data_IF_450656162421
#
_entry.id   IF_450656162421
#
_cell.length_a   1.000
_cell.length_b   1.000
_cell.length_c   1.000
_cell.angle_alpha   90.00
_cell.angle_beta   90.00
_cell.angle_gamma   90.00
#
_symmetry.space_group_name_H-M   'P 1'
#
loop_
_entity.id
_entity.type
_entity.pdbx_description
1 polymer ?
#
# COMPACT_ATOMS: atom_id res chain seq x y z
N UNK A 1 26.36 -18.59 5.82
CA UNK A 1 26.29 -19.78 5.47
C UNK A 1 27.89 -19.97 4.66
N UNK A 2 28.71 -19.63 4.92
CA UNK A 2 30.11 -19.49 4.50
C UNK A 2 29.95 -19.56 2.60
N UNK A 3 28.63 -19.13 2.11
CA UNK A 3 28.83 -19.19 0.68
C UNK A 3 29.14 -17.58 -0.05
N UNK A 4 29.38 -16.78 -0.64
CA UNK A 4 29.95 -15.76 -1.33
C UNK A 4 28.48 -14.98 -1.50
N UNK A 5 28.23 -14.32 -0.97
CA UNK A 5 27.12 -12.85 -1.11
C UNK A 5 26.98 -12.65 -2.73
N UNK A 6 27.49 -12.41 -3.37
CA UNK A 6 27.25 -12.67 -4.91
C UNK A 6 25.95 -14.16 -5.21
N UNK A 7 26.28 -15.14 -5.22
CA UNK A 7 25.89 -16.09 -4.82
C UNK A 7 24.96 -16.55 -4.42
N UNK A 8 24.11 -15.88 -3.29
CA UNK A 8 22.86 -15.78 -2.19
C UNK A 8 22.33 -14.29 -2.62
N UNK A 9 22.72 -13.14 -3.38
CA UNK A 9 21.77 -12.00 -3.01
C UNK A 9 20.26 -12.58 -3.83
N UNK A 10 20.25 -13.20 -4.95
CA UNK A 10 19.20 -13.29 -5.74
C UNK A 10 18.38 -14.44 -4.67
N UNK A 11 18.18 -14.91 -3.67
CA UNK A 11 17.75 -16.02 -2.98
C UNK A 11 16.29 -15.40 -2.11
N UNK A 12 15.52 -15.09 -2.66
CA UNK A 12 14.28 -14.55 -1.80
C UNK A 12 14.06 -15.03 -0.42
N UNK A 13 14.39 -16.31 -0.21
CA UNK A 13 13.99 -16.91 1.29
C UNK A 13 15.16 -16.56 2.44
N UNK A 14 15.99 -15.35 1.87
CA UNK A 14 16.94 -14.98 2.89
C UNK A 14 15.92 -14.06 3.62
N UNK A 15 14.89 -13.21 3.04
CA UNK A 15 14.13 -12.20 3.66
C UNK A 15 14.45 -10.66 3.58
N UNK A 16 13.95 -10.04 3.33
CA UNK A 16 14.21 -8.52 2.44
C UNK A 16 15.52 -7.78 3.03
N UNK A 17 15.19 -7.91 4.37
CA UNK A 17 16.30 -7.50 4.76
C UNK A 17 18.02 -7.69 4.60
N UNK A 18 18.05 -9.21 4.64
CA UNK A 18 19.45 -9.50 4.39
C UNK A 18 19.70 -9.63 2.91
N UNK A 19 18.64 -9.74 1.95
CA UNK A 19 19.06 -9.92 0.90
C UNK A 19 19.21 -8.14 0.00
N UNK A 20 18.61 -7.44 0.79
CA UNK A 20 18.79 -5.98 0.62
C UNK A 20 20.36 -5.60 0.80
N UNK A 21 21.06 -6.40 1.90
CA UNK A 21 22.13 -5.67 2.14
C UNK A 21 23.59 -6.47 1.45
N UNK A 22 22.86 -7.86 1.19
CA UNK A 22 23.79 -8.41 -0.14
C UNK A 22 24.08 -7.74 -1.27
N UNK A 23 22.65 -7.21 -1.67
CA UNK A 23 23.07 -6.47 -3.25
C UNK A 23 24.09 -5.03 -3.10
N UNK A 24 23.33 -4.17 -1.49
CA UNK A 24 24.09 -3.01 -1.20
C UNK A 24 25.77 -3.91 -1.27
N UNK A 25 26.40 -4.75 -0.26
CA UNK A 25 27.60 -5.05 -0.52
C UNK A 25 28.31 -5.76 -1.42
N UNK A 26 27.76 -6.37 -2.53
CA UNK A 26 27.88 -6.43 -3.87
C UNK A 26 28.22 -5.38 -4.96
N UNK A 27 27.31 -4.50 -4.65
CA UNK A 27 27.45 -3.68 -5.51
C UNK A 27 28.29 -2.30 -5.07
N UNK A 28 28.53 -2.10 -3.92
CA UNK A 28 29.67 -1.52 -3.21
C UNK A 28 30.86 -2.19 -3.70
N UNK A 29 30.96 -3.93 -3.55
CA UNK A 29 32.51 -3.67 -3.71
C UNK A 29 32.72 -3.77 -5.03
N UNK A 30 32.05 -3.89 -6.22
CA UNK A 30 31.97 -3.86 -7.37
C UNK A 30 31.64 -2.37 -7.72
N UNK A 31 31.94 -1.14 -6.97
CA UNK A 31 31.91 -0.01 -7.54
C UNK A 31 30.42 0.78 -8.34
N UNK A 32 29.40 -0.10 -8.39
CA UNK A 32 28.09 0.22 -8.83
C UNK A 32 27.05 -0.10 -8.24
N UNK A 33 26.14 0.97 -8.95
CA UNK A 33 24.73 0.99 -8.18
C UNK A 33 24.12 -0.70 -8.43
N UNK A 34 23.38 -0.80 -7.25
CA UNK A 34 22.45 -1.90 -7.22
C UNK A 34 21.26 -2.24 -8.41
N UNK A 35 21.27 -1.14 -9.11
CA UNK A 35 20.63 -1.26 -10.70
C UNK A 35 21.36 -1.94 -11.61
N UNK A 36 22.94 -1.63 -11.88
CA UNK A 36 23.74 -2.54 -12.83
C UNK A 36 24.05 -4.16 -12.43
N UNK A 37 23.48 -4.75 -11.20
CA UNK A 37 23.29 -5.66 -11.15
C UNK A 37 22.24 -6.47 -11.44
N UNK A 38 21.26 -5.65 -11.47
CA UNK A 38 19.54 -5.86 -11.69
C UNK A 38 19.81 -6.05 -13.50
N UNK A 39 20.00 -5.37 -13.93
CA UNK A 39 19.86 -4.72 -15.56
C UNK A 39 20.55 -3.67 -16.01
N UNK A 40 19.58 -3.76 -17.10
CA UNK A 40 19.90 -2.34 -18.15
C UNK A 40 19.46 -1.00 -17.39
N UNK A 41 19.65 0.00 -17.11
CA UNK A 41 18.76 1.10 -16.79
C UNK A 41 17.68 1.91 -18.12
N UNK A 42 16.80 1.54 -17.87
CA UNK A 42 15.49 2.22 -18.99
C UNK A 42 15.07 3.34 -18.18
N UNK A 43 15.05 3.57 -16.85
CA UNK A 43 14.07 4.87 -16.21
C UNK A 43 15.23 5.66 -15.65
N UNK A 44 15.50 6.89 -15.85
CA UNK A 44 16.02 7.79 -14.95
C UNK A 44 15.59 7.99 -13.43
N UNK A 45 14.51 8.12 -13.17
CA UNK A 45 12.81 8.29 -12.11
C UNK A 45 11.93 7.49 -12.17
N UNK A 46 11.86 7.32 -10.88
CA UNK A 46 10.86 6.26 -10.46
C UNK A 46 9.27 7.10 -10.00
N UNK A 47 8.18 6.79 -10.35
CA UNK A 47 6.71 7.81 -10.13
C UNK A 47 6.61 6.82 -8.62
N UNK A 48 6.61 7.76 -7.48
CA UNK A 48 6.31 7.84 -6.41
C UNK A 48 5.18 7.81 -5.95
N UNK A 49 3.91 7.14 -5.28
CA UNK A 49 2.70 7.48 -4.18
C UNK A 49 2.91 7.37 -3.15
N UNK A 50 2.37 9.07 -2.59
CA UNK A 50 2.68 9.33 -0.87
C UNK A 50 1.18 8.16 -0.02
N UNK A 51 1.84 7.06 0.34
CA UNK A 51 0.72 5.96 0.81
C UNK A 51 0.38 6.35 2.26
N UNK A 52 -0.89 6.24 2.29
CA UNK A 52 -1.76 6.42 3.81
C UNK A 52 -2.64 5.39 3.60
N UNK A 53 -2.85 4.68 5.51
CA UNK A 53 -3.99 3.69 5.33
C UNK A 53 -5.38 4.52 5.31
N UNK A 54 -6.37 3.59 5.74
CA UNK A 54 -7.81 4.33 6.03
C UNK A 54 -7.72 5.30 7.06
N UNK A 55 -8.53 6.12 6.87
CA UNK A 55 -8.27 7.49 7.62
C UNK A 55 -9.60 7.84 7.48
N UNK A 56 -9.73 8.82 8.80
CA UNK A 56 -11.19 10.13 8.44
C UNK A 56 -11.13 10.80 7.66
N UNK A 57 -12.38 11.64 6.68
CA UNK A 57 -12.03 12.40 5.70
C UNK A 57 -11.29 13.49 5.85
N UNK A 58 -11.12 13.67 7.02
CA UNK A 58 -10.79 15.18 7.59
C UNK A 58 -8.82 14.79 7.56
N UNK A 59 -8.28 13.84 7.75
CA UNK A 59 -6.86 13.09 7.72
C UNK A 59 -6.55 12.77 6.56
N UNK A 60 -7.31 12.42 5.74
CA UNK A 60 -7.32 11.87 4.06
C UNK A 60 -7.24 13.67 3.36
N UNK A 61 -7.93 14.33 3.53
CA UNK A 61 -7.34 15.73 3.30
C UNK A 61 -6.16 16.31 3.52
N UNK A 62 -5.77 16.23 5.10
CA UNK A 62 -4.61 16.81 5.69
C UNK A 62 -3.45 16.51 4.74
N UNK A 63 -3.27 14.66 4.68
CA UNK A 63 -2.34 14.29 4.02
C UNK A 63 -2.41 14.37 2.64
N UNK A 64 -3.23 14.08 1.66
CA UNK A 64 -3.32 14.79 0.09
C UNK A 64 -2.67 15.84 0.44
N UNK A 65 -2.98 17.42 0.83
CA UNK A 65 -2.38 18.70 1.16
C UNK A 65 -0.79 18.57 1.53
N UNK A 66 -0.57 17.20 2.39
CA UNK A 66 1.13 17.28 2.38
C UNK A 66 1.51 16.90 1.35
N UNK A 67 1.33 15.90 1.20
CA UNK A 67 1.64 14.77 -0.22
C UNK A 67 2.07 15.75 -1.11
N UNK A 68 0.84 16.56 -1.68
CA UNK A 68 1.29 17.46 -2.78
C UNK A 68 1.90 18.71 -2.40
N UNK A 69 2.58 19.30 -1.35
CA UNK A 69 3.37 20.04 -0.66
C UNK A 69 4.85 19.46 -0.77
N UNK A 70 5.03 18.42 -0.55
CA UNK A 70 6.26 17.30 -0.15
C UNK A 70 6.86 17.11 -2.17
N UNK A 71 5.74 17.74 -2.85
CA UNK A 71 6.08 17.28 -4.07
C UNK A 71 5.60 15.97 -4.81
N UNK A 72 4.47 15.29 -4.32
CA UNK A 72 4.54 13.88 -4.76
C UNK A 72 3.02 14.56 -5.40
N UNK A 73 2.70 13.75 -6.51
CA UNK A 73 1.74 13.75 -7.24
C UNK A 73 0.74 12.49 -7.61
N UNK A 74 0.87 11.39 -6.90
CA UNK A 74 -0.05 10.62 -6.56
C UNK A 74 -0.35 10.17 -4.66
N UNK A 75 -1.00 10.17 -4.38
CA UNK A 75 -1.89 9.73 -3.59
C UNK A 75 -2.59 8.13 -2.95
N UNK A 76 -2.33 7.51 -2.18
CA UNK A 76 -2.75 5.52 -2.02
C UNK A 76 -3.36 5.44 -1.10
N UNK A 77 -4.68 5.43 -0.70
CA UNK A 77 -5.18 5.14 0.47
C UNK A 77 -5.93 3.62 0.02
N UNK A 78 -6.70 3.36 1.16
CA UNK A 78 -7.29 2.15 1.51
C UNK A 78 -9.43 2.53 1.47
N UNK A 79 -9.70 2.51 0.92
CA UNK A 79 -11.46 2.55 0.39
C UNK A 79 -11.86 1.34 1.12
N UNK A 80 -12.90 2.46 2.48
CA UNK A 80 -13.34 1.29 3.55
C UNK A 80 -14.83 1.60 3.49
N UNK A 81 -15.32 0.58 4.29
CA UNK A 81 -17.22 0.62 4.55
C UNK A 81 -17.54 1.16 6.02
N UNK A 82 -16.32 1.37 6.90
CA UNK A 82 -16.06 2.24 7.90
C UNK A 82 -15.65 3.50 8.03
N UNK A 83 -15.77 3.82 6.39
CA UNK A 83 -15.50 5.47 6.53
C UNK A 83 -15.97 6.06 5.15
N UNK A 84 -16.83 6.89 5.38
CA UNK A 84 -17.37 7.74 3.77
C UNK A 84 -16.54 7.92 2.63
N UNK A 85 -16.32 6.51 1.74
CA UNK A 85 -15.36 7.10 0.98
C UNK A 85 -15.85 8.03 -0.37
N UNK A 86 -16.90 8.69 -0.56
CA UNK A 86 -17.46 9.82 -1.28
C UNK A 86 -16.91 11.02 -0.41
N UNK A 87 -16.85 11.10 0.48
CA UNK A 87 -16.39 12.80 1.10
C UNK A 87 -14.65 12.63 1.28
N UNK A 88 -14.35 11.59 2.02
CA UNK A 88 -13.04 11.57 1.31
C UNK A 88 -12.55 11.80 0.52
N UNK A 89 -12.88 11.40 -1.03
CA UNK A 89 -12.69 11.74 -2.29
C UNK A 89 -12.86 13.14 -2.66
N UNK A 90 -14.04 13.89 -2.19
CA UNK A 90 -14.67 14.83 -2.21
C UNK A 90 -14.25 16.12 -1.24
N UNK A 91 -13.20 15.68 -0.13
CA UNK A 91 -12.82 16.73 0.74
C UNK A 91 -10.66 17.16 0.31
N UNK A 92 -10.60 15.67 0.22
CA UNK A 92 -9.31 15.78 -1.34
C UNK A 92 -8.96 16.32 -2.10
N UNK A 93 -9.98 15.80 -3.04
CA UNK A 93 -10.24 16.71 -4.20
C UNK A 93 -10.36 18.13 -4.23
N UNK A 94 -10.50 18.89 -3.11
CA UNK A 94 -10.55 20.60 -2.56
C UNK A 94 -9.38 21.05 -2.31
N UNK A 95 -8.18 19.98 -1.87
CA UNK A 95 -6.78 20.76 -1.78
C UNK A 95 -5.71 19.93 -2.34
N UNK A 96 -5.80 19.68 -3.93
CA UNK A 96 -4.98 18.93 -4.24
C UNK A 96 -5.11 19.48 -6.25
N UNK A 97 -4.09 19.82 -6.92
CA UNK A 97 -4.62 20.09 -8.22
C UNK A 97 -5.47 19.15 -8.86
N UNK A 98 -6.08 19.32 -10.10
CA UNK A 98 -6.95 18.42 -10.84
C UNK A 98 -6.02 17.13 -11.48
N UNK A 99 -4.69 17.42 -11.74
CA UNK A 99 -3.66 16.49 -12.52
C UNK A 99 -3.25 15.80 -11.38
N UNK A 100 -3.58 16.16 -9.54
CA UNK A 100 -3.05 14.50 -8.61
C UNK A 100 -3.48 13.87 -8.60
N UNK A 101 -3.19 12.66 -8.29
CA UNK A 101 -3.91 11.01 -8.78
C UNK A 101 -4.03 10.05 -7.20
N UNK A 102 -5.28 10.32 -6.79
CA UNK A 102 -5.93 9.17 -5.86
C UNK A 102 -6.20 7.79 -6.36
N UNK A 103 -5.57 6.92 -5.93
CA UNK A 103 -5.43 5.47 -6.05
C UNK A 103 -6.12 4.79 -4.39
N UNK A 104 -6.69 4.23 -5.21
CA UNK A 104 -7.64 3.56 -3.57
C UNK A 104 -7.86 2.17 -3.56
N UNK A 105 -7.64 1.50 -2.37
CA UNK A 105 -7.45 -0.03 -2.89
C UNK A 105 -8.65 -0.45 -1.52
N UNK A 106 -9.43 -1.32 -2.04
CA UNK A 106 -10.73 -1.73 -1.16
C UNK A 106 -10.64 -2.83 -0.52
N UNK A 107 -9.38 -3.44 -1.01
CA UNK A 107 -9.28 -5.06 -0.30
C UNK A 107 -10.37 -5.95 -0.59
N UNK A 108 -11.35 -6.20 -1.38
CA UNK A 108 -12.17 -6.89 -1.60
C UNK A 108 -13.33 -6.55 -1.10
N UNK A 109 -13.57 -5.52 -0.06
CA UNK A 109 -14.78 -5.02 0.44
C UNK A 109 -15.62 -4.30 -0.22
N UNK A 110 -15.86 -4.28 -1.31
CA UNK A 110 -16.81 -4.26 -2.31
C UNK A 110 -17.83 -5.25 -2.49
N UNK A 111 -17.23 -6.53 -2.22
CA UNK A 111 -18.01 -8.03 -2.15
C UNK A 111 -17.58 -8.51 -3.57
N UNK A 112 -18.94 -7.86 -4.62
CA UNK A 112 -19.28 -8.08 -5.84
C UNK A 112 -19.59 -7.26 -6.61
N UNK A 113 -19.75 -7.34 -8.16
CA UNK A 113 -19.55 -6.77 -9.50
C UNK A 113 -20.89 -5.51 -9.09
N UNK A 114 -21.79 -6.22 -8.70
CA UNK A 114 -22.93 -5.79 -8.68
C UNK A 114 -23.31 -4.69 -7.46
N UNK A 115 -22.53 -4.71 -6.16
CA UNK A 115 -22.14 -3.84 -5.23
C UNK A 115 -21.31 -2.93 -5.67
N UNK A 116 -20.19 -3.33 -6.36
CA UNK A 116 -19.17 -2.25 -6.19
C UNK A 116 -19.40 -1.52 -7.20
N UNK A 117 -19.88 -1.57 -8.46
CA UNK A 117 -19.89 -0.68 -9.71
C UNK A 117 -20.88 0.46 -9.14
N UNK A 118 -21.99 0.44 -8.84
CA UNK A 118 -22.34 2.28 -8.44
C UNK A 118 -21.51 2.71 -7.66
N UNK A 119 -20.28 2.58 -6.63
CA UNK A 119 -19.71 3.22 -5.89
C UNK A 119 -18.51 3.75 -7.00
N UNK A 120 -18.33 2.55 -7.60
CA UNK A 120 -16.79 3.12 -8.68
C UNK A 120 -17.26 3.97 -9.52
N UNK A 121 -18.41 4.20 -10.04
CA UNK A 121 -19.14 5.04 -11.12
C UNK A 121 -19.07 6.04 -10.76
N UNK A 122 -19.51 6.32 -9.22
CA UNK A 122 -19.50 7.46 -8.43
C UNK A 122 -18.46 8.49 -8.32
N UNK A 123 -17.58 7.26 -8.05
CA UNK A 123 -16.15 7.90 -7.52
C UNK A 123 -15.25 8.29 -8.48
N UNK A 124 -15.62 7.54 -9.69
CA UNK A 124 -14.99 7.90 -10.78
C UNK A 124 -15.40 9.66 -11.80
N UNK A 125 -16.43 10.01 -10.99
CA UNK A 125 -16.44 11.30 -11.83
C UNK A 125 -15.59 11.89 -10.71
N UNK A 126 -14.72 12.16 -9.93
CA UNK A 126 -13.80 12.91 -9.93
C UNK A 126 -12.26 12.65 -10.67
N UNK A 127 -11.83 13.66 -10.97
CA UNK A 127 -10.63 13.41 -12.09
C UNK A 127 -9.84 12.99 -11.88
N UNK A 128 -9.46 13.23 -10.26
CA UNK A 128 -8.32 13.19 -9.61
C UNK A 128 -8.42 11.42 -8.85
N UNK A 129 -9.56 10.73 -9.33
CA UNK A 129 -9.26 9.18 -9.32
C UNK A 129 -8.93 8.42 -10.67
N UNK A 130 -7.63 7.61 -9.93
CA UNK A 130 -6.59 6.81 -10.74
C UNK A 130 -6.64 5.80 -11.01
N UNK A 131 -6.54 4.74 -9.84
CA UNK A 131 -6.82 3.69 -9.76
C UNK A 131 -7.64 2.92 -8.38
N UNK A 132 -8.34 1.94 -9.16
CA UNK A 132 -8.88 1.07 -8.07
C UNK A 132 -8.42 -0.14 -7.70
N UNK A 133 -7.54 -0.68 -6.91
CA UNK A 133 -6.94 -1.76 -6.52
C UNK A 133 -7.94 -2.87 -5.78
N UNK A 134 -7.58 -4.10 -6.12
CA UNK A 134 -9.10 -5.35 -5.66
C UNK A 134 -10.07 -4.64 -5.15
N UNK A 135 -10.82 -3.97 -6.32
CA UNK A 135 -12.68 -3.55 -5.89
C UNK A 135 -13.49 -5.03 -5.02
N UNK A 136 -13.55 -5.87 -5.58
CA UNK A 136 -13.82 -7.71 -5.22
C UNK A 136 -12.84 -8.33 -5.09
N UNK A 137 -13.11 -9.42 -4.49
CA UNK A 137 -12.33 -10.61 -5.04
C UNK A 137 -11.33 -10.91 -6.14
N UNK A 138 -9.95 -11.10 -6.33
CA UNK A 138 -9.45 -11.06 -7.76
C UNK A 138 -10.32 -12.37 -8.12
N UNK A 139 -10.24 -13.22 -7.60
CA UNK A 139 -10.96 -14.20 -8.29
C UNK A 139 -12.46 -14.62 -8.65
N UNK A 140 -12.89 -13.79 -8.32
CA UNK A 140 -14.31 -13.65 -9.39
C UNK A 140 -13.86 -13.23 -10.87
N UNK A 141 -13.44 -13.69 -11.31
CA UNK A 141 -13.08 -13.61 -12.48
C UNK A 141 -14.18 -12.77 -13.44
N UNK A 142 -15.09 -13.45 -13.31
CA UNK A 142 -16.52 -12.81 -13.90
C UNK A 142 -17.01 -11.55 -13.45
N UNK A 143 -16.54 -11.31 -12.18
CA UNK A 143 -17.17 -9.66 -11.54
C UNK A 143 -15.94 -8.86 -12.29
N UNK A 144 -14.76 -9.45 -11.96
CA UNK A 144 -13.48 -8.34 -12.12
C UNK A 144 -14.10 -8.17 -13.99
N UNK A 145 -14.57 -8.79 -14.96
CA UNK A 145 -14.24 -8.92 -15.88
C UNK A 145 -15.58 -7.72 -16.18
N UNK A 146 -17.05 -7.79 -15.69
CA UNK A 146 -18.08 -6.51 -14.90
C UNK A 146 -17.44 -5.34 -14.82
N UNK A 147 -16.64 -4.73 -14.14
CA UNK A 147 -15.70 -4.07 -13.67
C UNK A 147 -15.40 -3.07 -14.45
N UNK A 148 -14.29 -4.17 -15.26
CA UNK A 148 -13.24 -3.88 -16.36
C UNK A 148 -14.52 -2.94 -17.74
N UNK A 149 -15.37 -3.42 -18.11
CA UNK A 149 -16.79 -2.97 -18.72
C UNK A 149 -17.15 -1.60 -18.08
N UNK A 150 -17.07 -1.13 -16.79
CA UNK A 150 -17.98 -0.54 -15.89
C UNK A 150 -17.31 1.05 -15.85
N UNK A 151 -16.33 0.91 -15.74
CA UNK A 151 -15.39 2.33 -15.52
C UNK A 151 -14.00 2.48 -16.35
N UNK A 152 -13.70 3.61 -16.81
CA UNK A 152 -12.56 3.84 -17.07
C UNK A 152 -11.31 4.14 -16.51
N UNK A 153 -11.87 4.27 -15.12
CA UNK A 153 -10.95 4.37 -14.02
C UNK A 153 -9.74 2.82 -13.75
N UNK A 154 -8.56 2.73 -14.21
CA UNK A 154 -7.96 1.81 -13.75
C UNK A 154 -8.19 0.94 -13.07
N UNK A 155 -7.91 -0.61 -13.08
CA UNK A 155 -8.33 -1.82 -11.89
C UNK A 155 -6.51 -2.43 -11.79
N UNK A 156 -6.65 -2.19 -10.24
CA UNK A 156 -5.00 -2.97 -10.05
C UNK A 156 -5.40 -3.91 -9.56
N UNK A 157 -3.98 -5.44 -9.63
CA UNK A 157 -4.51 -6.53 -8.96
C UNK A 157 -3.15 -7.05 -8.30
N UNK A 158 -3.23 -7.55 -6.99
CA UNK A 158 -1.86 -8.12 -6.62
C UNK A 158 -1.71 -9.67 -7.35
N UNK A 159 -0.03 -9.25 -7.99
CA UNK A 159 0.10 -10.14 -8.88
C UNK A 159 0.52 -11.54 -8.02
N UNK A 160 -0.10 -12.55 -8.50
CA UNK A 160 -0.40 -14.35 -8.46
C UNK A 160 -1.20 -14.57 -7.74
N UNK A 161 -2.42 -14.03 -7.52
CA UNK A 161 -4.02 -14.34 -7.14
C UNK A 161 -4.97 -13.55 -7.84
N UNK A 162 -5.71 -13.66 -8.63
CA UNK A 162 -5.48 -15.06 -9.52
C UNK A 162 -3.88 -15.31 -9.78
N UNK A 163 -4.07 -16.78 -10.62
CA UNK A 163 -2.74 -16.85 -11.50
C UNK A 163 -2.64 -15.79 -12.71
N UNK A 164 -1.25 -15.33 -12.96
CA UNK A 164 -1.24 -13.98 -13.54
C UNK A 164 -1.18 -14.34 -14.99
N UNK A 165 -1.30 -15.63 -15.39
CA UNK A 165 -1.70 -15.92 -16.94
C UNK A 165 -3.58 -16.38 -16.68
N UNK A 166 -4.19 -16.20 -15.71
CA UNK A 166 -5.59 -15.82 -16.02
C UNK A 166 -6.07 -14.51 -15.70
N UNK A 167 -5.35 -13.71 -14.93
CA UNK A 167 -5.61 -12.63 -14.99
C UNK A 167 -5.07 -11.57 -16.33
N UNK A 168 -3.82 -12.14 -17.14
CA UNK A 168 -3.56 -11.49 -18.46
C UNK A 168 -4.79 -11.99 -19.25
N UNK A 169 -4.93 -13.29 -19.11
CA UNK A 169 -6.07 -13.73 -20.31
C UNK A 169 -6.98 -13.52 -20.64
N UNK A 170 -7.47 -13.59 -19.11
CA UNK A 170 -8.95 -12.99 -19.33
C UNK A 170 -9.22 -11.48 -19.23
N UNK A 171 -8.37 -10.85 -19.49
CA UNK A 171 -8.14 -9.40 -18.88
C UNK A 171 -8.65 -8.63 -18.01
N UNK A 172 -8.67 -9.04 -16.86
CA UNK A 172 -9.59 -8.56 -15.40
C UNK A 172 -9.05 -7.32 -14.74
N UNK A 173 -7.79 -6.89 -15.31
CA UNK A 173 -7.35 -5.75 -14.59
C UNK A 173 -6.33 -5.27 -15.86
N UNK A 174 -6.13 -3.98 -15.62
CA UNK A 174 -5.48 -2.97 -16.37
C UNK A 174 -3.87 -2.89 -16.36
N UNK A 175 -3.67 -3.30 -14.88
CA UNK A 175 -2.02 -3.84 -14.44
C UNK A 175 -1.57 -4.65 -12.98
N UNK A 176 -1.05 -4.69 -12.07
CA UNK A 176 -0.02 -5.08 -11.28
C UNK A 176 0.01 -4.42 -10.15
N UNK A 177 -0.04 -5.44 -9.12
CA UNK A 177 0.79 -4.67 -7.72
C UNK A 177 1.79 -5.29 -7.38
N UNK A 178 3.07 -5.15 -8.15
CA UNK A 178 4.71 -6.38 -8.02
C UNK A 178 5.20 -5.90 -6.84
N UNK A 179 5.20 -7.08 -5.65
CA UNK A 179 6.16 -6.94 -4.78
C UNK A 179 6.91 -8.06 -4.72
N UNK A 180 7.64 -8.80 -3.27
CA UNK A 180 8.20 -10.21 -3.46
C UNK A 180 10.00 -9.53 -3.41
N UNK A 181 10.57 -10.92 -3.47
CA UNK A 181 12.11 -10.65 -3.62
C UNK A 181 12.46 -10.53 -4.58
N UNK A 182 14.08 -9.86 -4.67
CA UNK A 182 14.43 -9.92 -6.02
C UNK A 182 14.21 -10.25 -7.26
N UNK A 183 14.25 -11.92 -7.03
CA UNK A 183 14.58 -12.77 -8.19
C UNK A 183 12.81 -12.97 -8.81
N UNK A 184 11.85 -12.83 -7.59
CA UNK A 184 10.51 -13.09 -8.04
C UNK A 184 10.14 -11.49 -8.95
N UNK A 185 10.43 -10.74 -8.11
CA UNK A 185 9.89 -9.15 -8.61
C UNK A 185 10.78 -9.00 -10.21
N UNK A 186 11.60 -9.31 -10.12
CA UNK A 186 12.19 -9.52 -11.38
C UNK A 186 11.67 -10.26 -12.66
N UNK A 187 11.36 -11.22 -12.18
CA UNK A 187 10.57 -12.38 -12.91
C UNK A 187 8.89 -11.97 -13.16
N UNK A 188 8.31 -11.59 -12.23
CA UNK A 188 6.71 -10.95 -12.59
C UNK A 188 7.37 -9.75 -13.52
N UNK A 189 7.49 -8.70 -13.16
CA UNK A 189 7.80 -7.49 -13.99
C UNK A 189 8.26 -7.97 -15.44
N UNK A 190 9.20 -8.89 -15.76
CA UNK A 190 9.23 -9.22 -16.69
C UNK A 190 7.68 -9.56 -17.12
N UNK A 191 7.06 -10.80 -17.14
CA UNK A 191 5.43 -11.61 -17.60
C UNK A 191 4.91 -10.08 -17.32
N UNK A 192 5.10 -8.84 -16.53
CA UNK A 192 3.88 -8.11 -16.79
C UNK A 192 4.59 -7.41 -18.11
N UNK A 193 5.56 -6.92 -18.47
CA UNK A 193 6.14 -6.23 -19.42
C UNK A 193 6.21 -7.21 -20.54
N UNK A 194 5.84 -8.36 -20.74
CA UNK A 194 5.21 -9.18 -21.63
C UNK A 194 4.11 -8.68 -22.52
N UNK A 195 3.17 -9.03 -21.21
CA UNK A 195 1.80 -8.37 -21.39
C UNK A 195 1.07 -7.10 -21.43
N UNK A 196 2.53 -6.45 -21.71
CA UNK A 196 2.36 -4.78 -21.82
C UNK A 196 0.96 -4.49 -20.77
N UNK A 197 1.35 -4.87 -19.58
CA UNK A 197 0.73 -4.44 -18.05
C UNK A 197 1.49 -3.64 -17.08
N UNK A 198 1.14 -2.38 -17.02
CA UNK A 198 2.18 -1.71 -16.21
C UNK A 198 1.48 -2.23 -15.06
N UNK A 199 2.67 -1.61 -14.15
CA UNK A 199 2.24 -2.06 -12.62
C UNK A 199 2.90 -1.01 -11.57
N UNK A 200 2.80 -0.69 -10.15
CA UNK A 200 3.56 0.07 -9.35
C UNK A 200 4.18 -1.11 -8.57
N UNK A 201 5.45 -0.89 -8.10
CA UNK A 201 6.34 -1.98 -7.18
C UNK A 201 5.59 -1.41 -5.66
N UNK A 202 5.53 -2.13 -5.30
CA UNK A 202 5.28 -2.57 -3.54
C UNK A 202 6.22 -3.61 -2.66
N UNK A 203 7.35 -2.10 -2.57
CA UNK A 203 8.10 -2.82 -1.28
C UNK A 203 8.20 -1.75 0.00
N UNK A 204 7.63 -2.53 0.53
CA UNK A 204 7.10 -1.04 1.92
C UNK A 204 8.19 -1.47 3.02
N UNK A 205 8.61 -0.25 3.17
CA UNK A 205 9.53 -0.27 4.71
C UNK A 205 9.89 1.31 4.91
N UNK A 206 11.36 0.88 5.71
CA UNK A 206 11.84 2.31 5.92
C UNK A 206 12.30 3.23 4.55
N UNK A 207 13.39 4.26 4.50
CA UNK A 207 14.05 4.87 3.78
C UNK A 207 14.92 3.66 2.80
N UNK A 208 15.55 2.79 3.12
CA UNK A 208 16.57 1.53 3.05
C UNK A 208 15.68 0.97 1.96
N UNK A 209 14.42 0.78 2.20
CA UNK A 209 13.49 -0.12 1.56
C UNK A 209 13.08 0.67 0.20
N UNK A 210 12.83 1.84 0.44
CA UNK A 210 12.23 2.76 -0.83
C UNK A 210 13.76 2.76 -1.17
N UNK A 211 14.64 3.23 -0.91
CA UNK A 211 16.34 3.17 -1.92
C UNK A 211 16.46 1.60 -2.63
N UNK A 212 16.19 0.33 -1.76
CA UNK A 212 16.08 -0.40 -2.76
C UNK A 212 15.06 -0.62 -4.11
N UNK A 213 13.86 -0.57 -3.91
CA UNK A 213 12.98 0.09 -4.64
C UNK A 213 13.43 0.93 -6.07
N UNK A 214 13.85 1.81 -5.78
CA UNK A 214 14.00 2.59 -6.62
C UNK A 214 15.25 1.95 -7.65
N UNK A 215 16.30 1.28 -7.44
CA UNK A 215 16.69 0.17 -8.30
C UNK A 215 15.81 -0.68 -9.39
N UNK A 216 14.95 -1.56 -8.63
CA UNK A 216 13.68 -2.02 -9.36
C UNK A 216 13.76 -1.29 -10.39
N UNK A 217 12.96 0.32 -10.08
CA UNK A 217 11.97 1.05 -10.99
C UNK A 217 13.04 1.53 -11.84
N UNK A 218 14.21 1.86 -12.06
CA UNK A 218 15.71 1.71 -13.14
C UNK A 218 15.11 0.61 -14.03
N UNK A 219 14.84 -0.66 -14.01
CA UNK A 219 15.13 -1.92 -14.37
C UNK A 219 14.03 -2.55 -15.34
N UNK A 220 13.01 -2.15 -14.30
CA UNK A 220 11.82 -2.74 -14.83
C UNK A 220 11.39 -1.51 -15.94
N UNK A 221 11.03 -1.78 -17.35
CA UNK A 221 10.27 -0.91 -18.04
C UNK A 221 8.77 -0.51 -17.98
N UNK A 222 7.79 -1.32 -17.74
CA UNK A 222 6.50 -1.42 -17.31
C UNK A 222 6.35 -0.70 -15.27
N UNK A 223 7.21 -0.81 -14.90
CA UNK A 223 7.29 0.28 -13.46
C UNK A 223 7.02 1.42 -13.00
N UNK A 224 5.45 1.74 -13.86
CA UNK A 224 5.24 2.97 -14.65
C UNK A 224 4.24 3.53 -13.78
N UNK A 225 3.60 3.10 -12.87
CA UNK A 225 2.52 3.50 -11.88
C UNK A 225 3.17 3.92 -10.43
N UNK A 226 2.87 5.38 -9.75
CA UNK A 226 3.45 5.33 -8.57
C UNK A 226 3.87 4.53 -7.76
N UNK A 227 4.85 3.94 -7.28
CA UNK A 227 5.38 3.02 -6.47
C UNK A 227 5.05 3.86 -4.94
N UNK A 228 4.75 2.57 -4.08
CA UNK A 228 4.38 2.25 -3.00
C UNK A 228 5.49 1.90 -2.19
N UNK A 229 6.55 2.32 -1.48
CA UNK A 229 7.34 2.13 -0.51
C UNK A 229 7.31 2.37 1.20
N UNK A 230 6.49 3.06 1.45
CA UNK A 230 5.66 3.69 2.61
C UNK A 230 6.96 4.49 3.58
N UNK A 231 7.85 4.74 3.07
CA UNK A 231 8.81 5.00 3.73
C UNK A 231 8.90 6.37 4.64
N UNK A 232 7.52 7.35 3.86
CA UNK A 232 7.57 8.40 4.37
C UNK A 232 6.14 8.60 5.65
N UNK A 233 6.46 7.34 6.57
CA UNK A 233 5.41 7.01 7.49
C UNK A 233 6.31 7.09 8.46
N UNK A 234 8.00 6.71 8.23
CA UNK A 234 8.81 6.62 9.26
C UNK A 234 8.90 8.30 9.58
N UNK A 235 8.50 8.30 11.54
CA UNK A 235 9.17 9.82 12.09
C UNK A 235 10.49 9.55 12.05
N UNK A 236 11.50 8.65 11.45
CA UNK A 236 12.84 9.09 11.72
C UNK A 236 13.87 8.20 10.27
N UNK A 237 14.28 9.21 9.52
CA UNK A 237 15.33 8.87 8.39
C UNK A 237 16.44 7.81 8.77
N UNK A 238 16.54 6.75 8.51
CA UNK A 238 18.13 6.09 8.75
C UNK A 238 18.72 6.17 7.42
N UNK A 239 18.59 6.62 6.52
CA UNK A 239 19.46 7.18 5.73
C UNK A 239 19.77 8.54 5.91
N UNK A 240 21.02 8.90 5.62
CA UNK A 240 21.73 9.88 5.93
C UNK A 240 21.26 11.77 5.41
N UNK A 241 21.01 10.74 4.04
CA UNK A 241 20.39 11.61 3.34
C UNK A 241 18.60 11.35 3.03
N UNK A 242 17.55 12.04 2.80
CA UNK A 242 16.24 11.82 2.18
C UNK A 242 15.73 11.75 1.01
N UNK A 243 15.23 10.68 0.76
CA UNK A 243 14.99 10.24 -0.90
C UNK A 243 14.22 11.71 -0.94
N UNK A 244 14.33 12.71 -2.02
CA UNK A 244 13.25 13.79 -2.43
C UNK A 244 12.40 13.42 -3.47
N UNK A 245 11.24 13.52 -3.38
CA UNK A 245 10.17 13.37 -4.51
C UNK A 245 10.13 15.12 -5.40
N UNK A 246 9.94 14.92 -6.43
CA UNK A 246 9.59 16.41 -6.95
C UNK A 246 8.94 15.69 -8.57
N UNK A 247 7.53 16.73 -8.60
CA UNK A 247 6.68 16.35 -9.33
C UNK A 247 6.04 15.15 -9.86
N UNK A 248 6.38 14.10 -8.97
CA UNK A 248 5.51 12.69 -8.35
C UNK A 248 6.91 11.96 -8.85
N UNK A 249 8.02 12.33 -9.17
CA UNK A 249 9.01 11.25 -9.05
C UNK A 249 10.46 11.61 -8.24
N UNK A 250 11.03 10.19 -7.73
CA UNK A 250 12.19 10.32 -6.98
C UNK A 250 13.18 9.93 -8.05
N UNK A 251 14.35 10.46 -8.18
CA UNK A 251 15.52 9.99 -8.89
C UNK A 251 16.39 8.63 -8.56
N UNK A 252 16.48 7.89 -9.69
CA UNK A 252 16.79 6.82 -9.16
C UNK A 252 18.54 7.15 -8.98
N UNK A 253 19.05 6.55 -8.05
CA UNK A 253 20.03 6.62 -7.56
C UNK A 253 21.71 6.13 -8.16
N UNK A 254 22.59 6.67 -8.25
CA UNK A 254 23.51 6.08 -9.11
C UNK A 254 24.91 5.79 -8.71
N UNK A 255 25.15 6.18 -7.47
CA UNK A 255 26.24 6.15 -6.39
C UNK A 255 26.34 4.27 -6.13
N UNK A 256 27.60 3.97 -5.81
CA UNK A 256 27.77 2.25 -5.66
C UNK A 256 26.68 2.40 -4.22
N UNK A 257 26.36 0.74 -4.09
CA UNK A 257 25.78 0.03 -3.69
C UNK A 257 24.01 0.49 -3.55
N UNK A 258 23.17 0.89 -2.58
CA UNK A 258 21.78 1.22 -2.83
C UNK A 258 21.78 2.66 -2.82
N UNK A 259 23.11 3.71 -3.10
CA UNK A 259 23.16 4.73 -4.03
C UNK A 259 22.94 5.71 -2.39
N UNK A 260 22.94 5.31 -1.30
CA UNK A 260 22.94 6.12 0.38
C UNK A 260 23.05 5.73 1.18
N UNK A 261 23.71 6.11 2.14
CA UNK A 261 24.74 6.14 3.01
C UNK A 261 23.74 6.01 4.13
N UNK A 262 23.85 4.90 5.29
CA UNK A 262 23.14 4.53 6.73
C UNK A 262 23.50 5.64 7.72
N UNK A 263 22.38 5.80 8.37
CA UNK A 263 22.37 6.60 9.33
C UNK A 263 22.96 5.93 10.47
N UNK A 264 23.80 5.29 10.84
CA UNK A 264 24.71 4.75 12.03
C UNK A 264 24.58 4.62 13.34
N UNK A 265 24.35 6.28 13.39
CA UNK A 265 24.65 6.95 14.88
C UNK A 265 22.50 6.76 15.29
N UNK A 266 21.78 6.92 14.47
CA UNK A 266 20.39 6.60 14.38
C UNK A 266 19.89 5.48 14.50
N UNK A 267 20.55 4.36 14.10
CA UNK A 267 20.49 3.24 13.97
C UNK A 267 20.52 2.47 15.58
N UNK A 268 22.05 2.71 16.12
CA UNK A 268 22.17 2.60 17.16
C UNK A 268 20.98 3.08 18.35
N UNK A 269 21.35 4.13 18.35
CA UNK A 269 20.16 5.16 18.98
C UNK A 269 18.76 4.05 19.08
N UNK A 270 18.46 3.75 18.09
CA UNK A 270 16.69 2.95 17.95
C UNK A 270 16.79 2.01 18.04
N UNK A 271 18.26 1.01 18.44
CA UNK A 271 18.28 -0.26 18.34
C UNK A 271 17.56 -0.51 19.65
N UNK A 272 16.73 -1.36 19.20
CA UNK A 272 15.84 -2.48 20.82
C UNK A 272 16.15 -4.19 20.48
N UNK A 273 15.80 -4.12 21.51
CA UNK A 273 15.60 -5.93 21.44
C UNK A 273 14.47 -6.42 20.90
N UNK A 274 14.85 -7.42 20.19
CA UNK A 274 13.18 -8.10 19.17
C UNK A 274 12.78 -8.41 20.31
N UNK A 275 11.42 -8.46 20.48
CA UNK A 275 10.78 -8.65 21.00
C UNK A 275 10.48 -10.64 20.42
N UNK A 276 9.79 -10.87 21.39
CA UNK A 276 9.37 -12.57 21.16
C UNK A 276 8.20 -12.59 20.83
N UNK A 277 7.40 -11.85 20.35
CA UNK A 277 6.44 -11.56 20.00
C UNK A 277 5.83 -10.20 19.40
N UNK A 278 5.52 -9.47 18.34
CA UNK A 278 4.78 -8.84 17.57
C UNK A 278 4.25 -8.03 18.90
N UNK A 279 4.10 -6.57 19.43
CA UNK A 279 3.30 -6.30 20.57
C UNK A 279 2.05 -5.70 19.77
N UNK A 280 1.07 -5.81 20.90
CA UNK A 280 -0.40 -5.88 20.18
C UNK A 280 -1.35 -5.27 21.64
N UNK A 281 -0.78 -4.05 21.50
CA UNK A 281 -2.06 -2.91 22.59
C UNK A 281 -3.17 -3.42 22.29
N UNK A 282 -3.98 -3.43 23.45
CA UNK A 282 -5.47 -3.30 23.58
C UNK A 282 -6.02 -2.03 22.86
N UNK A 283 -6.85 -2.08 21.62
CA UNK A 283 -7.00 -1.06 20.97
C UNK A 283 -8.86 -1.70 20.48
N UNK A 284 -9.63 -0.20 20.90
CA UNK A 284 -11.26 -0.69 20.82
C UNK A 284 -11.64 0.53 19.67
N UNK A 285 -12.14 0.15 18.45
CA UNK A 285 -12.66 0.85 17.29
C UNK A 285 -13.69 1.05 17.41
N UNK A 286 -14.47 2.56 16.93
CA UNK A 286 -16.04 2.47 17.21
C UNK A 286 -16.11 3.04 15.52
N UNK A 287 -17.02 2.56 15.03
CA UNK A 287 -17.57 3.14 13.80
C UNK A 287 -18.73 3.26 14.28
N UNK A 288 -19.49 4.55 13.63
CA UNK A 288 -20.82 5.10 13.63
C UNK A 288 -21.48 5.22 12.58
N UNK A 289 -22.55 5.90 12.34
CA UNK A 289 -23.47 5.57 11.03
C UNK A 289 -24.42 7.20 11.31
N UNK A 290 -25.09 7.54 10.36
CA UNK A 290 -25.78 8.79 10.72
C UNK A 290 -27.34 8.52 11.31
N UNK A 291 -28.14 7.22 11.18
CA UNK A 291 -28.79 6.73 12.04
C UNK A 291 -28.26 6.38 13.57
N UNK A 292 -27.27 6.67 14.29
CA UNK A 292 -26.71 6.65 15.13
C UNK A 292 -26.36 5.69 15.83
N UNK A 293 -26.41 4.37 14.66
CA UNK A 293 -25.82 3.45 15.20
C UNK A 293 -24.79 3.23 15.03
N UNK A 294 -23.89 2.24 16.08
CA UNK A 294 -22.89 1.77 16.41
C UNK A 294 -21.66 0.47 16.41
N UNK A 295 -20.97 0.36 15.55
CA UNK A 295 -20.13 -0.45 15.84
C UNK A 295 -18.85 -0.78 16.67
N UNK A 296 -18.69 -1.82 16.89
CA UNK A 296 -17.20 -1.56 18.11
C UNK A 296 -16.21 -2.83 17.48
N UNK A 297 -14.91 -2.83 17.35
CA UNK A 297 -14.17 -3.79 16.95
C UNK A 297 -13.37 -3.56 18.29
N UNK A 298 -12.54 -4.74 18.92
CA UNK A 298 -11.44 -5.40 19.45
C UNK A 298 -10.81 -5.49 18.28
N UNK A 299 -8.99 -5.02 18.98
CA UNK A 299 -8.24 -5.78 18.63
C UNK A 299 -8.04 -7.68 18.91
N UNK A 300 -7.77 -8.54 17.96
CA UNK A 300 -8.16 -9.84 18.38
C UNK A 300 -6.67 -10.34 18.65
N UNK A 301 -5.94 -9.89 18.76
CA UNK A 301 -4.23 -10.23 18.20
C UNK A 301 -3.99 -10.91 17.10
N UNK A 302 -5.15 -10.93 16.11
CA UNK A 302 -4.32 -10.78 14.49
C UNK A 302 -4.79 -9.91 13.58
N UNK A 303 -3.81 -10.10 12.37
CA UNK A 303 -4.27 -8.87 11.67
C UNK A 303 -5.36 -9.15 10.69
N UNK A 304 -5.52 -7.85 10.11
CA UNK A 304 -6.76 -7.67 9.40
C UNK A 304 -8.09 -8.26 10.40
N UNK A 305 -8.09 -7.65 11.39
CA UNK A 305 -9.49 -8.25 12.28
C UNK A 305 -10.63 -7.24 12.09
N UNK A 306 -10.40 -6.18 11.47
CA UNK A 306 -11.90 -5.26 11.09
C UNK A 306 -11.93 -5.93 8.88
N UNK A 307 -10.72 -5.82 8.76
CA UNK A 307 -11.08 -6.16 7.01
C UNK A 307 -11.74 -7.21 7.02
N UNK A 308 -11.30 -8.76 7.80
CA UNK A 308 -11.70 -9.94 7.38
C UNK A 308 -13.35 -10.12 7.85
N UNK A 309 -13.76 -9.33 8.72
CA UNK A 309 -15.03 -9.52 8.77
C UNK A 309 -16.00 -8.59 8.29
N UNK A 310 -15.68 -7.73 7.42
CA UNK A 310 -15.86 -6.70 6.39
C UNK A 310 -15.78 -7.48 5.10
N UNK A 311 -14.98 -8.06 4.76
CA UNK A 311 -14.73 -9.42 3.37
C UNK A 311 -15.93 -10.16 3.50
N UNK A 312 -16.36 -10.70 4.85
CA UNK A 312 -16.82 -11.79 5.08
C UNK A 312 -18.64 -11.75 4.77
N UNK A 313 -18.94 -9.80 4.81
CA UNK A 313 -20.44 -9.51 5.14
C UNK A 313 -20.73 -9.00 6.47
N UNK A 314 -20.59 -9.06 7.60
CA UNK A 314 -20.29 -8.89 8.84
C UNK A 314 -20.21 -7.03 9.33
N UNK A 315 -19.94 -7.05 8.60
CA UNK A 315 -19.75 -5.05 8.71
C UNK A 315 -20.80 -4.40 8.23
N UNK A 316 -22.13 -3.60 7.98
CA UNK A 316 -22.83 -2.46 7.05
C UNK A 316 -21.91 -1.92 6.13
N UNK A 317 -22.42 -1.96 5.25
CA UNK A 317 -22.29 -1.72 3.79
C UNK A 317 -22.09 -0.56 3.41
N UNK A 318 -21.10 0.09 2.82
CA UNK A 318 -21.03 1.40 2.70
C UNK A 318 -21.94 2.47 2.75
N UNK A 319 -21.68 3.32 3.53
CA UNK A 319 -22.88 4.46 3.64
C UNK A 319 -22.05 5.76 3.49
N UNK A 320 -22.84 6.55 3.43
CA UNK A 320 -22.16 8.35 3.51
C UNK A 320 -22.78 8.57 5.12
N UNK A 321 -21.67 9.29 5.69
CA UNK A 321 -21.35 9.69 6.96
C UNK A 321 -20.98 9.03 7.76
N UNK A 322 -20.60 7.85 7.41
CA UNK A 322 -19.62 7.08 8.28
C UNK A 322 -18.51 7.46 8.93
N UNK A 323 -18.14 6.91 9.98
CA UNK A 323 -16.71 7.70 10.76
C UNK A 323 -16.79 6.69 11.40
N UNK A 324 -15.42 6.54 11.72
CA UNK A 324 -14.57 5.22 12.64
C UNK A 324 -13.52 6.25 13.43
N UNK A 325 -13.38 6.12 14.68
CA UNK A 325 -12.54 6.31 15.72
C UNK A 325 -11.51 5.47 16.60
N UNK A 326 -10.47 5.56 16.86
CA UNK A 326 -10.05 4.85 18.22
C UNK A 326 -10.68 5.44 19.15
N UNK A 327 -11.40 4.64 20.13
CA UNK A 327 -11.78 4.74 21.62
C UNK A 327 -10.65 5.22 22.43
N UNK A 328 -10.09 5.78 23.08
CA UNK A 328 -9.54 6.32 23.98
C UNK A 328 -9.62 4.61 25.15
N UNK A 329 -8.23 4.10 25.73
CA UNK A 329 -8.37 3.51 26.64
C UNK A 329 -8.05 4.12 27.90
N UNK A 330 -9.38 4.81 28.93
CA UNK A 330 -9.06 5.55 29.90
C UNK A 330 -9.01 4.71 30.89
N UNK A 331 -9.20 3.80 31.44
CA UNK A 331 -8.98 2.40 32.16
C UNK A 331 -10.44 1.94 32.52
N UNK A 332 -11.61 2.50 32.51
CA UNK A 332 -13.05 2.76 33.10
C UNK A 332 -13.67 1.09 33.05
N UNK A 333 -14.83 0.87 33.73
CA UNK A 333 -15.17 -0.40 33.79
C UNK A 333 -16.14 0.14 32.49
N UNK A 334 -16.24 0.67 31.96
CA UNK A 334 -16.67 0.59 30.73
C UNK A 334 -16.11 0.25 29.28
N UNK A 335 -15.11 0.97 29.64
CA UNK A 335 -13.99 0.49 28.08
C UNK A 335 -13.93 -0.77 28.39
N UNK A 336 -13.51 -1.55 29.57
CA UNK A 336 -13.35 -2.70 29.73
C UNK A 336 -13.90 -3.80 29.06
N UNK A 337 -15.00 -3.49 29.62
CA UNK A 337 -16.77 -4.06 29.08
C UNK A 337 -16.51 -4.18 27.59
N UNK A 338 -16.52 -3.13 27.14
CA UNK A 338 -16.76 -3.18 25.34
C UNK A 338 -15.81 -3.32 25.11
N UNK A 339 -14.38 -3.03 25.23
CA UNK A 339 -13.20 -3.72 24.94
C UNK A 339 -13.23 -5.75 24.81
N UNK A 340 -14.11 -6.33 26.06
CA UNK A 340 -14.14 -7.59 26.23
C UNK A 340 -15.01 -8.24 25.42
N UNK A 341 -16.13 -7.49 25.08
CA UNK A 341 -17.10 -7.83 24.34
C UNK A 341 -16.83 -7.46 22.67
N UNK A 342 -15.92 -6.45 22.01
CA UNK A 342 -15.50 -6.13 20.96
C UNK A 342 -14.18 -7.43 20.72
N UNK A 343 -13.47 -7.68 21.53
CA UNK A 343 -12.78 -9.15 21.00
C UNK A 343 -12.94 -10.07 21.13
N UNK A 344 -14.14 -10.46 21.28
CA UNK A 344 -14.94 -11.53 20.82
C UNK A 344 -15.27 -11.32 19.16
N UNK A 345 -15.94 -10.76 18.73
CA UNK A 345 -15.88 -9.76 17.44
C UNK A 345 -16.33 -9.09 17.19
N UNK A 346 -17.06 -8.23 15.95
CA UNK A 346 -18.09 -7.47 15.54
C UNK A 346 -19.13 -6.95 16.39
N UNK A 347 -19.50 -6.50 17.15
CA UNK A 347 -20.86 -5.84 17.55
C UNK A 347 -21.67 -4.62 17.06
N UNK A 348 -22.80 -4.93 16.66
CA UNK A 348 -23.77 -3.45 16.80
C UNK A 348 -24.27 -2.87 17.87
N UNK A 349 -24.62 -1.73 17.85
CA UNK A 349 -25.68 -1.30 19.27
C UNK A 349 -26.53 -0.68 18.33
N UNK A 350 -27.45 -0.74 18.44
CA UNK A 350 -28.39 0.48 17.81
C UNK A 350 -28.39 2.03 18.56
N UNK A 351 -29.05 2.87 17.96
CA UNK A 351 -29.07 4.32 18.15
C UNK A 351 -30.37 4.70 19.41
#
# INVERSE_FOLDING_TARGET
QGKNAAALMWDDDLGAGLQMALFDAVAKAAEVPVHALLGKQVHEKTPLSWWNIDTSVKDMALECAEAYKQGYMSYKTKGRPWFDVWAQVEEASKVVPENFKIDMDFNDTLLDAERAIPILEDLAKFPQVDIFESPIFQDDVEGNKKLMAATDVNIAMHYGTPEPLIAIRENICDGFVIGHGARELMASGAVAAMADKPFWLQLVGTGITAAFSLHFGAVLSHATWPAVNCHQLYQDNLLTEPIVVKEGFAKIPDKPGLGFELNRDLMEKLRVKKPASRPEPPRLIETTWKDGRKMYFGNTGEVNFVLNPARDGNVPFFERGVDTRLVPNDGSKEWKELYQKANQGPFLVKG
#
